data_IF_633018310799
#
_entry.id   IF_633018310799
#
_cell.length_a   1.000
_cell.length_b   1.000
_cell.length_c   1.000
_cell.angle_alpha   90.00
_cell.angle_beta   90.00
_cell.angle_gamma   90.00
#
_symmetry.space_group_name_H-M   'P 1'
#
loop_
_entity.id
_entity.type
_entity.pdbx_description
1 polymer ?
#
# COMPACT_ATOMS: atom_id res chain seq x y z
N UNK A 1 -27.16 -5.33 6.01
CA UNK A 1 -26.61 -5.50 7.66
C UNK A 1 -25.50 -4.85 7.74
N UNK A 2 -24.63 -3.93 8.15
CA UNK A 2 -23.11 -3.44 8.45
C UNK A 2 -23.12 -4.61 9.43
N UNK A 3 -21.62 -5.06 9.03
CA UNK A 3 -21.32 -5.44 9.52
C UNK A 3 -20.16 -5.20 10.69
N UNK A 4 -20.33 -5.65 12.00
CA UNK A 4 -19.64 -5.57 12.94
C UNK A 4 -17.98 -5.80 13.40
N UNK A 5 -17.84 -7.00 12.96
CA UNK A 5 -16.65 -7.70 13.19
C UNK A 5 -16.00 -7.86 11.63
N UNK A 6 -14.86 -7.65 11.07
CA UNK A 6 -13.72 -7.60 10.50
C UNK A 6 -13.92 -9.01 9.96
N UNK A 7 -14.16 -9.68 8.98
CA UNK A 7 -13.82 -10.69 8.55
C UNK A 7 -12.50 -11.20 7.84
N UNK A 8 -11.83 -12.35 7.83
CA UNK A 8 -10.33 -12.30 7.24
C UNK A 8 -10.68 -12.55 5.65
N UNK A 9 -11.51 -12.52 5.37
CA UNK A 9 -11.75 -12.48 3.79
C UNK A 9 -11.84 -10.74 3.24
N UNK A 10 -11.76 -10.01 4.32
CA UNK A 10 -11.81 -8.17 3.58
C UNK A 10 -10.37 -8.08 3.20
N UNK A 11 -9.34 -8.56 4.20
CA UNK A 11 -7.64 -8.36 3.84
C UNK A 11 -7.25 -9.17 2.76
N UNK A 12 -7.65 -10.52 2.88
CA UNK A 12 -7.75 -11.50 2.09
C UNK A 12 -7.96 -10.90 0.12
N UNK A 13 -9.47 -10.46 0.20
CA UNK A 13 -9.21 -10.01 -0.74
C UNK A 13 -8.53 -8.83 -1.65
N UNK A 14 -8.27 -8.14 -0.64
CA UNK A 14 -7.01 -6.55 -0.86
C UNK A 14 -5.75 -7.74 -0.85
N UNK A 15 -5.16 -8.40 -0.31
CA UNK A 15 -4.12 -9.06 -0.53
C UNK A 15 -3.83 -9.82 -1.82
N UNK A 16 -5.27 -10.58 -2.27
CA UNK A 16 -5.41 -10.99 -3.66
C UNK A 16 -5.30 -10.11 -5.36
N UNK A 17 -6.13 -8.66 -4.91
CA UNK A 17 -5.50 -7.96 -5.99
C UNK A 17 -4.25 -6.88 -6.02
N UNK A 18 -3.35 -6.95 -4.97
CA UNK A 18 -2.03 -6.85 -5.04
C UNK A 18 -1.16 -7.57 -5.84
N UNK A 19 -1.43 -9.05 -6.04
CA UNK A 19 -0.64 -10.09 -6.24
C UNK A 19 -1.42 -10.22 -7.75
N UNK A 20 -2.62 -9.40 -8.24
CA UNK A 20 -2.56 -9.45 -9.40
C UNK A 20 -2.52 -7.82 -10.09
N UNK A 21 -1.94 -7.15 -9.60
CA UNK A 21 -1.19 -5.89 -10.34
C UNK A 21 -0.01 -5.70 -9.37
N UNK A 22 1.24 -6.45 -10.07
CA UNK A 22 2.52 -6.31 -9.63
C UNK A 22 3.18 -5.32 -9.66
N UNK A 23 2.26 -3.96 -10.64
CA UNK A 23 2.91 -2.78 -11.06
C UNK A 23 3.04 -1.83 -10.20
N UNK A 24 1.90 -1.95 -8.72
CA UNK A 24 1.75 -1.07 -7.64
C UNK A 24 3.06 -1.58 -6.89
N UNK A 25 3.62 -2.51 -6.31
CA UNK A 25 4.44 -2.54 -5.75
C UNK A 25 5.60 -1.61 -5.29
N UNK A 26 5.86 -1.27 -6.65
CA UNK A 26 7.01 -0.35 -6.35
C UNK A 26 6.92 1.46 -6.06
N UNK A 27 5.42 1.59 -6.20
CA UNK A 27 4.51 2.65 -5.98
C UNK A 27 4.20 3.05 -4.57
N UNK A 28 4.45 1.71 -3.59
CA UNK A 28 3.40 2.03 -2.11
C UNK A 28 4.53 2.64 -1.72
N UNK A 29 3.51 3.53 -0.23
CA UNK A 29 4.81 4.56 0.43
C UNK A 29 4.79 4.02 1.70
N UNK A 30 4.02 3.41 2.20
CA UNK A 30 4.09 2.96 3.36
C UNK A 30 3.99 1.08 3.35
N UNK A 31 4.49 0.47 3.01
CA UNK A 31 4.51 -0.86 2.57
C UNK A 31 4.57 -1.77 4.42
N UNK A 32 5.48 -1.21 4.62
CA UNK A 32 5.55 -1.88 6.15
C UNK A 32 4.75 -1.71 6.93
N UNK A 33 4.64 -0.14 7.37
CA UNK A 33 3.29 -0.23 7.98
C UNK A 33 2.10 -1.00 8.06
N UNK A 34 1.27 -0.90 6.78
CA UNK A 34 0.49 -1.50 6.62
C UNK A 34 0.38 -2.92 6.89
N UNK A 35 1.39 -3.52 6.14
CA UNK A 35 1.43 -5.20 6.54
C UNK A 35 1.73 -4.89 7.67
N UNK A 36 2.33 -4.76 8.72
CA UNK A 36 2.58 -4.59 10.29
C UNK A 36 1.24 -4.27 11.13
N UNK A 37 0.73 -3.88 10.88
CA UNK A 37 -1.20 -3.60 10.98
C UNK A 37 -1.89 -4.86 10.75
N UNK A 38 -1.66 -5.20 9.60
CA UNK A 38 -2.30 -6.62 9.48
C UNK A 38 -1.91 -7.95 10.01
N UNK A 39 -0.65 -7.65 10.25
CA UNK A 39 0.08 -8.89 11.20
C UNK A 39 -0.23 -8.47 12.93
N UNK A 40 -0.05 -7.58 13.27
CA UNK A 40 -0.69 -7.06 14.29
C UNK A 40 -2.05 -7.54 14.48
N UNK A 41 -3.22 -7.42 13.59
CA UNK A 41 -4.62 -7.59 14.31
C UNK A 41 -4.90 -8.99 13.92
N UNK A 42 -3.92 -9.50 12.71
CA UNK A 42 -4.05 -11.20 12.75
C UNK A 42 -3.50 -11.80 13.88
N UNK A 43 -2.59 -11.69 14.79
CA UNK A 43 -2.46 -11.81 15.94
C UNK A 43 -3.27 -11.97 16.64
N UNK A 44 -3.46 -10.58 17.07
CA UNK A 44 -4.40 -10.25 18.03
C UNK A 44 -6.17 -10.98 18.34
N UNK A 45 -6.59 -10.79 17.02
CA UNK A 45 -8.05 -11.58 17.05
C UNK A 45 -7.72 -13.09 17.51
N UNK A 46 -7.46 -13.92 17.09
CA UNK A 46 -7.63 -15.33 17.91
C UNK A 46 -7.13 -15.20 19.42
N UNK A 47 -5.84 -14.27 19.32
CA UNK A 47 -5.77 -14.53 20.75
C UNK A 47 -6.67 -13.92 21.96
N UNK A 48 -7.50 -12.95 21.04
CA UNK A 48 -8.88 -12.05 22.30
C UNK A 48 -9.76 -13.47 22.05
N UNK A 49 -10.02 -14.11 20.90
CA UNK A 49 -11.01 -15.17 20.82
C UNK A 49 -10.80 -16.13 21.77
N UNK A 50 -10.17 -16.68 21.71
CA UNK A 50 -9.49 -17.91 23.05
C UNK A 50 -9.80 -17.20 24.26
N UNK A 51 -9.46 -16.06 24.81
CA UNK A 51 -9.67 -15.47 26.32
C UNK A 51 -11.23 -15.10 26.25
N UNK A 52 -11.70 -14.65 25.48
CA UNK A 52 -12.81 -14.22 25.53
C UNK A 52 -13.75 -15.64 25.53
N UNK A 53 -13.66 -16.36 24.31
CA UNK A 53 -14.67 -17.68 24.53
C UNK A 53 -14.29 -18.87 25.17
N UNK A 54 -12.80 -18.92 25.78
CA UNK A 54 -12.23 -20.10 26.01
C UNK A 54 -12.03 -20.00 27.17
N UNK A 55 -11.50 -18.94 28.09
CA UNK A 55 -11.08 -18.65 29.13
C UNK A 55 -12.20 -18.06 29.99
N UNK A 56 -13.18 -17.64 29.60
CA UNK A 56 -14.30 -16.50 30.41
C UNK A 56 -13.37 -15.60 31.02
N UNK A 57 -11.64 -15.01 30.91
CA UNK A 57 -11.06 -13.86 31.67
C UNK A 57 -11.25 -12.18 30.24
N UNK A 58 -11.61 -12.96 29.15
CA UNK A 58 -11.70 -11.90 27.91
C UNK A 58 -13.03 -10.94 27.96
N UNK A 59 -13.15 -9.67 27.52
CA UNK A 59 -13.82 -8.80 27.23
C UNK A 59 -14.46 -8.42 25.65
N UNK A 60 -15.50 -9.06 25.17
CA UNK A 60 -15.62 -8.59 23.50
C UNK A 60 -15.28 -7.21 23.35
N UNK A 61 -14.99 -6.28 23.73
CA UNK A 61 -14.75 -4.94 23.67
C UNK A 61 -12.88 -5.05 23.18
N UNK A 62 -12.50 -5.63 23.65
CA UNK A 62 -11.33 -6.05 23.58
C UNK A 62 -10.89 -6.72 21.59
N UNK A 63 -11.87 -8.12 21.56
CA UNK A 63 -12.01 -8.22 20.70
C UNK A 63 -12.34 -6.89 19.09
N UNK A 64 -13.63 -6.45 19.33
CA UNK A 64 -14.21 -5.14 18.85
C UNK A 64 -12.79 -4.34 18.59
N UNK A 65 -11.59 -3.57 19.12
CA UNK A 65 -10.72 -3.10 18.90
C UNK A 65 -9.73 -3.40 18.37
N UNK A 66 -9.75 -5.07 18.13
CA UNK A 66 -8.84 -5.51 17.22
C UNK A 66 -9.19 -5.60 16.09
N UNK A 67 -10.35 -5.81 15.76
CA UNK A 67 -10.99 -5.75 14.33
C UNK A 67 -11.43 -4.40 13.64
N UNK A 68 -11.33 -3.40 14.73
CA UNK A 68 -11.14 -2.16 14.15
C UNK A 68 -10.06 -1.87 13.62
N UNK A 69 -8.86 -1.91 14.48
CA UNK A 69 -7.29 -2.43 14.18
C UNK A 69 -7.41 -2.82 12.53
N UNK A 70 -7.99 -4.04 12.32
CA UNK A 70 -7.79 -4.56 11.21
C UNK A 70 -8.77 -3.42 9.80
N UNK A 71 -9.81 -3.09 10.46
CA UNK A 71 -10.39 -2.15 9.73
C UNK A 71 -9.57 -1.05 8.83
N UNK A 72 -8.60 -0.34 9.91
CA UNK A 72 -7.76 0.67 9.66
C UNK A 72 -6.11 0.25 8.79
N UNK A 73 -6.57 -0.98 9.11
CA UNK A 73 -4.94 -1.57 8.50
C UNK A 73 -5.74 -1.83 7.42
N UNK A 74 -6.75 -2.05 6.38
CA UNK A 74 -7.38 -2.59 5.42
C UNK A 74 -7.42 -0.67 4.41
N UNK A 75 -8.35 0.06 5.20
CA UNK A 75 -7.87 1.64 5.01
C UNK A 75 -7.17 2.28 4.62
N UNK A 76 -5.73 2.16 5.52
CA UNK A 76 -4.63 2.65 5.06
C UNK A 76 -3.95 1.68 3.47
N UNK A 77 -4.18 0.56 3.45
CA UNK A 77 -3.98 0.25 2.32
C UNK A 77 -4.63 0.35 1.36
N UNK A 78 -5.73 0.23 1.17
CA UNK A 78 -6.42 1.24 0.26
C UNK A 78 -5.92 2.44 -0.58
N UNK A 79 -5.79 3.32 0.68
CA UNK A 79 -5.13 4.91 0.78
C UNK A 79 -4.00 4.73 0.09
N UNK A 80 -2.92 3.75 0.53
CA UNK A 80 -1.80 2.93 -0.29
C UNK A 80 -1.61 2.68 -1.91
N UNK A 81 -2.73 2.08 -2.12
CA UNK A 81 -2.71 1.45 -3.62
C UNK A 81 -3.23 2.54 -4.43
N UNK A 82 -4.50 3.29 -3.58
CA UNK A 82 -4.64 4.45 -4.44
C UNK A 82 -3.53 5.56 -4.89
N UNK A 83 -2.96 5.72 -3.98
CA UNK A 83 -1.53 6.82 -4.00
C UNK A 83 -0.56 6.08 -5.63
N UNK A 84 -0.58 4.98 -5.11
CA UNK A 84 0.31 4.15 -6.26
C UNK A 84 -0.53 3.90 -7.73
N UNK A 85 -1.76 3.87 -8.03
CA UNK A 85 -2.53 3.63 -8.94
C UNK A 85 -2.26 5.37 -9.48
N UNK A 86 -2.53 6.22 -8.97
CA UNK A 86 -2.49 7.75 -9.21
C UNK A 86 -1.11 7.96 -9.89
N UNK A 87 0.08 7.70 -9.03
CA UNK A 87 1.43 7.85 -9.64
C UNK A 87 1.99 6.81 -10.50
N UNK A 88 1.62 5.85 -10.98
CA UNK A 88 1.44 4.84 -12.30
C UNK A 88 0.97 5.74 -13.27
N UNK A 89 -0.62 6.14 -12.99
CA UNK A 89 -1.36 7.11 -13.68
C UNK A 89 -1.27 8.40 -14.45
N UNK A 90 0.20 8.83 -13.80
CA UNK A 90 0.50 10.39 -13.82
C UNK A 90 1.21 9.88 -14.87
N UNK A 91 2.53 8.78 -14.58
CA UNK A 91 3.90 8.70 -14.79
C UNK A 91 4.23 9.83 -14.10
N UNK A 92 5.57 9.61 -14.30
CA UNK A 92 7.10 10.03 -14.12
C UNK A 92 7.33 11.04 -14.89
N UNK A 93 6.94 12.42 -14.74
CA UNK A 93 6.84 13.43 -15.50
C UNK A 93 8.65 13.33 -16.39
N UNK A 94 8.56 12.46 -17.57
CA UNK A 94 9.98 12.44 -18.43
C UNK A 94 10.49 13.88 -18.80
N UNK A 95 10.28 14.69 -17.97
CA UNK A 95 10.99 16.12 -18.67
C UNK A 95 12.39 16.43 -18.58
N UNK A 96 12.93 15.46 -17.46
CA UNK A 96 14.92 15.37 -17.48
C UNK A 96 15.50 14.70 -18.34
N UNK A 97 14.50 13.71 -18.93
CA UNK A 97 15.52 12.32 -19.88
C UNK A 97 15.31 13.13 -21.17
N UNK A 98 14.38 14.06 -22.00
CA UNK A 98 14.29 14.21 -22.49
C UNK A 98 15.20 15.79 -23.13
N UNK A 99 15.49 16.39 -21.91
CA UNK A 99 15.62 18.00 -21.94
C UNK A 99 17.35 17.38 -21.95
N UNK A 100 17.65 16.57 -21.12
CA UNK A 100 19.26 15.76 -21.24
C UNK A 100 19.73 15.73 -22.24
N UNK A 101 19.22 15.02 -22.90
CA UNK A 101 18.90 14.89 -24.57
C UNK A 101 18.89 15.33 -25.78
N UNK A 102 18.41 16.40 -25.44
CA UNK A 102 18.77 17.96 -26.40
C UNK A 102 19.73 18.48 -25.88
N UNK A 103 19.97 18.70 -24.79
CA UNK A 103 20.92 19.66 -24.46
C UNK A 103 22.24 19.00 -25.29
N UNK A 104 22.30 18.02 -24.88
CA UNK A 104 23.84 17.06 -25.23
C UNK A 104 23.69 17.46 -26.70
N UNK A 105 22.54 17.02 -27.57
CA UNK A 105 22.95 17.27 -29.15
C UNK A 105 22.90 18.65 -29.26
N UNK A 106 22.48 20.03 -28.67
CA UNK A 106 22.99 20.91 -28.77
C UNK A 106 24.36 21.85 -28.47
N UNK A 107 25.02 20.54 -27.75
CA UNK A 107 26.23 20.84 -27.32
C UNK A 107 26.96 20.63 -28.37
N UNK A 108 26.53 19.17 -28.98
CA UNK A 108 27.89 18.55 -29.95
C UNK A 108 27.48 19.29 -31.08
N UNK A 109 26.21 19.88 -31.76
CA UNK A 109 26.13 20.47 -33.03
C UNK A 109 26.78 21.83 -32.81
N UNK A 110 26.97 22.69 -31.35
CA UNK A 110 27.97 23.71 -31.19
C UNK A 110 29.21 23.32 -31.56
N UNK A 111 29.73 22.48 -31.22
CA UNK A 111 31.33 22.40 -31.30
C UNK A 111 31.45 21.76 -32.90
N UNK A 112 30.72 21.16 -33.61
CA UNK A 112 30.75 20.58 -35.03
C UNK A 112 30.69 22.09 -36.40
N UNK A 113 30.09 23.09 -35.46
CA UNK A 113 30.15 24.27 -36.54
C UNK A 113 31.32 25.20 -35.50
N UNK A 114 31.49 24.86 -34.56
CA UNK A 114 33.25 25.50 -34.53
C UNK A 114 34.36 25.13 -34.75
N UNK A 115 34.09 24.46 -36.06
CA UNK A 115 35.70 23.34 -36.39
C UNK A 115 34.95 23.88 -38.02
N UNK A 116 34.09 24.21 -38.35
CA UNK A 116 33.96 25.16 -40.00
C UNK A 116 35.10 26.24 -40.25
#
# INVERSE_FOLDING_TARGET
>A
TFKAYLTLADPGLFLSMISLFPEVHGYLRHPIVTTLLHLHAALLLPLQHILWVSEGRGNANFYYAASLVMGMAGGAGLVDACWAGMRIALGDVKVESEGKGQVARWEVARWEVAQE
#
